data_IF_810545051973
#
_entry.id   IF_810545051973
#
_cell.length_a   1.000
_cell.length_b   1.000
_cell.length_c   1.000
_cell.angle_alpha   90.00
_cell.angle_beta   90.00
_cell.angle_gamma   90.00
#
_symmetry.space_group_name_H-M   'P 1'
#
loop_
_entity.id
_entity.type
_entity.pdbx_description
1 polymer ?
#
# COMPACT_ATOMS: atom_id res chain seq x y z
N UNK A 1 -7.46 -43.72 4.72
CA UNK A 1 -6.89 -42.66 3.39
C UNK A 1 -5.48 -41.84 3.99
N UNK A 2 -4.20 -42.30 4.12
CA UNK A 2 -3.60 -41.91 4.47
C UNK A 2 -2.39 -41.44 3.69
N UNK A 3 -1.74 -39.89 3.63
CA UNK A 3 -0.94 -39.99 2.75
C UNK A 3 0.41 -40.28 3.18
N UNK A 4 0.93 -40.98 2.41
CA UNK A 4 2.04 -41.20 3.13
C UNK A 4 3.61 -40.12 1.69
N UNK A 5 3.94 -39.32 2.85
CA UNK A 5 4.62 -38.31 2.35
C UNK A 5 6.31 -38.66 2.49
N UNK A 6 6.97 -39.78 1.53
CA UNK A 6 8.49 -40.50 1.90
C UNK A 6 9.53 -39.33 1.44
N UNK A 7 9.24 -37.86 2.60
CA UNK A 7 10.20 -36.74 2.73
C UNK A 7 9.69 -35.71 3.18
N UNK A 8 10.62 -35.22 4.08
CA UNK A 8 10.54 -33.71 4.87
C UNK A 8 10.30 -32.56 3.61
N UNK A 9 9.02 -31.86 3.87
CA UNK A 9 9.08 -31.03 3.08
C UNK A 9 10.47 -30.00 2.75
N UNK A 10 10.49 -29.54 1.62
CA UNK A 10 11.27 -28.81 0.84
C UNK A 10 11.73 -27.66 1.85
N UNK A 11 13.18 -27.01 1.81
CA UNK A 11 13.26 -26.10 2.62
C UNK A 11 12.75 -24.64 1.66
N UNK A 12 11.87 -23.79 2.63
CA UNK A 12 11.51 -21.70 2.11
C UNK A 12 12.75 -21.70 1.59
N UNK A 13 13.12 -20.94 0.42
CA UNK A 13 13.75 -19.98 -0.34
C UNK A 13 14.13 -19.12 0.91
N UNK A 14 15.39 -18.40 0.65
CA UNK A 14 15.17 -17.26 1.50
C UNK A 14 14.59 -16.27 0.61
N UNK A 15 14.16 -14.87 1.41
CA UNK A 15 13.18 -14.10 1.18
C UNK A 15 13.89 -12.42 2.02
N UNK A 16 13.45 -11.34 1.34
CA UNK A 16 14.19 -10.60 1.98
C UNK A 16 12.60 -9.43 2.24
N UNK A 17 12.47 -9.19 3.69
CA UNK A 17 11.33 -8.08 4.02
C UNK A 17 11.65 -6.79 3.58
N UNK A 18 11.23 -6.17 3.54
CA UNK A 18 11.45 -4.65 3.02
C UNK A 18 10.32 -3.97 4.40
N UNK A 19 10.92 -2.61 4.70
CA UNK A 19 9.78 -2.21 5.08
C UNK A 19 9.00 -1.25 4.62
N UNK A 20 7.52 -1.08 4.64
CA UNK A 20 6.89 -0.59 3.62
C UNK A 20 6.62 1.05 3.79
N UNK A 21 6.43 2.09 2.70
CA UNK A 21 6.37 3.36 2.71
C UNK A 21 5.33 3.60 3.33
N UNK A 22 4.89 4.87 4.11
CA UNK A 22 3.70 5.06 4.54
C UNK A 22 3.70 7.18 4.03
N UNK A 23 2.73 7.43 3.25
CA UNK A 23 2.16 8.87 2.83
C UNK A 23 1.38 9.44 3.96
N UNK A 24 1.91 10.35 5.04
CA UNK A 24 1.01 11.17 6.38
C UNK A 24 0.78 12.63 5.31
N UNK A 25 -0.24 13.32 5.82
CA UNK A 25 -0.70 14.46 5.37
C UNK A 25 -1.99 15.42 5.98
N UNK A 26 -1.71 16.23 5.52
CA UNK A 26 -3.02 16.64 6.33
C UNK A 26 -3.74 17.91 5.26
N UNK A 27 -5.47 17.98 5.54
CA UNK A 27 -5.87 19.14 4.37
C UNK A 27 -6.09 20.16 5.32
N UNK A 28 -6.03 21.63 4.47
CA UNK A 28 -5.94 22.53 4.78
C UNK A 28 -7.01 23.75 4.52
N UNK A 29 -7.61 24.25 5.04
CA UNK A 29 -8.11 24.14 6.50
C UNK A 29 -8.30 23.13 6.72
N UNK A 30 -8.53 22.40 8.28
CA UNK A 30 -8.25 21.04 8.61
C UNK A 30 -9.98 20.84 8.33
N UNK A 31 -10.50 19.77 7.75
CA UNK A 31 -11.68 18.96 7.16
C UNK A 31 -11.20 17.73 7.37
N UNK A 32 -12.76 17.04 8.25
CA UNK A 32 -12.66 15.77 8.25
C UNK A 32 -13.62 14.75 7.23
N UNK A 33 -13.73 13.76 6.92
CA UNK A 33 -14.00 12.92 6.00
C UNK A 33 -14.02 13.18 4.32
N UNK A 34 -12.67 14.31 4.07
CA UNK A 34 -12.27 14.11 2.89
C UNK A 34 -11.60 13.00 2.18
N UNK A 35 -11.99 12.58 0.92
CA UNK A 35 -11.46 11.51 0.54
C UNK A 35 -10.22 11.49 -0.07
N UNK A 36 -9.30 10.87 0.23
CA UNK A 36 -7.93 10.87 0.14
C UNK A 36 -7.63 9.25 -1.05
N UNK A 37 -7.34 9.68 -1.93
CA UNK A 37 -7.16 8.33 -2.96
C UNK A 37 -5.07 8.71 -3.25
N UNK A 38 -4.64 7.59 -2.98
CA UNK A 38 -3.24 7.24 -3.43
C UNK A 38 -2.89 6.62 -4.97
N UNK A 39 -2.62 7.10 -5.96
CA UNK A 39 -2.80 6.50 -7.21
C UNK A 39 -1.34 6.18 -7.41
N UNK A 40 -0.67 5.21 -8.06
CA UNK A 40 0.16 4.82 -9.08
C UNK A 40 1.05 5.99 -9.42
N UNK A 41 2.26 6.06 -9.70
CA UNK A 41 2.85 7.69 -10.88
C UNK A 41 3.21 6.30 -11.76
N UNK A 42 4.10 4.90 -11.20
CA UNK A 42 4.60 3.61 -12.74
C UNK A 42 3.70 2.44 -12.31
N UNK A 43 4.82 1.38 -12.62
CA UNK A 43 4.65 0.37 -12.55
C UNK A 43 5.25 -0.04 -11.36
N UNK A 44 5.27 -1.12 -10.24
CA UNK A 44 5.76 -2.08 -9.50
C UNK A 44 6.37 -3.30 -10.20
N UNK A 45 7.41 -3.77 -9.35
CA UNK A 45 7.82 -5.67 -9.92
C UNK A 45 7.81 -6.00 -9.01
N UNK A 46 7.43 -5.72 -7.82
CA UNK A 46 6.88 -6.33 -6.20
C UNK A 46 5.36 -6.55 -6.04
N UNK A 47 4.86 -5.58 -6.65
CA UNK A 47 3.14 -5.68 -6.35
C UNK A 47 2.80 -6.15 -8.11
N UNK A 48 1.58 -6.78 -8.37
CA UNK A 48 1.15 -6.09 -9.54
C UNK A 48 0.38 -5.44 -9.77
N UNK A 49 0.94 -3.80 -9.82
CA UNK A 49 0.78 -2.11 -9.92
C UNK A 49 1.45 -1.49 -11.40
N UNK A 50 0.44 -1.10 -11.73
CA UNK A 50 0.55 -0.20 -13.12
C UNK A 50 0.06 1.12 -12.70
N UNK A 51 0.56 2.01 -13.60
CA UNK A 51 0.46 3.47 -13.50
C UNK A 51 -0.83 3.73 -13.53
N UNK A 52 -1.43 4.76 -12.83
CA UNK A 52 -2.79 5.02 -12.83
C UNK A 52 -3.81 4.08 -11.81
N UNK A 53 -3.01 2.96 -11.50
CA UNK A 53 -4.10 2.28 -10.28
C UNK A 53 -3.97 3.04 -9.06
N UNK A 54 -5.66 2.69 -8.60
CA UNK A 54 -5.34 3.02 -7.24
C UNK A 54 -5.21 2.36 -6.19
N UNK A 55 -4.04 2.52 -5.42
CA UNK A 55 -3.10 1.85 -4.24
C UNK A 55 -3.55 1.41 -3.26
N UNK A 56 -4.42 2.97 -2.29
CA UNK A 56 -5.16 2.69 -0.99
C UNK A 56 -6.14 4.46 -1.17
N UNK A 57 -7.33 4.14 -0.24
CA UNK A 57 -8.12 5.28 -0.49
C UNK A 57 -8.41 4.70 1.31
N UNK A 58 -8.57 6.45 1.08
CA UNK A 58 -8.42 6.51 2.98
C UNK A 58 -9.54 7.77 3.30
N UNK A 59 -9.92 8.47 4.29
CA UNK A 59 -10.31 9.92 4.68
C UNK A 59 -9.73 10.59 5.31
N UNK A 60 -9.79 12.04 5.59
CA UNK A 60 -9.41 12.59 7.18
C UNK A 60 -9.64 12.02 8.16
N UNK A 61 -9.24 12.17 9.13
CA UNK A 61 -9.78 12.70 10.25
C UNK A 61 -9.72 14.09 11.08
N UNK A 62 -10.98 14.47 12.03
CA UNK A 62 -11.46 15.24 12.56
C UNK A 62 -10.39 16.31 13.03
N UNK A 63 -8.86 16.47 13.05
CA UNK A 63 -8.03 17.29 12.79
C UNK A 63 -7.23 17.34 11.34
N UNK A 64 -8.14 16.64 10.12
CA UNK A 64 -7.89 16.77 8.60
C UNK A 64 -6.54 16.40 8.46
N UNK A 65 -5.93 15.02 9.27
CA UNK A 65 -4.66 14.37 8.84
C UNK A 65 -5.04 13.33 8.48
N UNK A 66 -4.36 12.50 7.70
CA UNK A 66 -4.58 11.61 7.00
C UNK A 66 -2.65 10.60 7.33
N UNK A 67 -3.13 9.28 6.79
CA UNK A 67 -1.94 8.54 6.80
C UNK A 67 -2.61 7.09 5.95
N UNK A 68 -1.58 6.86 4.69
CA UNK A 68 -1.68 5.66 3.78
C UNK A 68 -0.59 4.97 3.64
N UNK A 69 -0.81 3.61 4.09
CA UNK A 69 0.14 2.39 3.99
C UNK A 69 -0.16 1.12 4.73
N UNK A 70 0.91 0.36 4.69
CA UNK A 70 2.22 0.46 3.93
C UNK A 70 2.47 0.14 2.90
N UNK A 71 2.91 1.08 1.78
CA UNK A 71 2.93 0.91 0.22
C UNK A 71 4.21 0.28 -0.17
N UNK A 72 4.59 -0.18 -1.95
CA UNK A 72 5.84 -0.68 -1.94
C UNK A 72 6.60 0.24 -2.43
N UNK A 73 7.83 0.28 -1.98
CA UNK A 73 8.99 1.30 -2.05
C UNK A 73 9.83 1.70 -3.34
N UNK A 74 9.41 0.34 -4.65
CA UNK A 74 9.96 0.35 -5.54
C UNK A 74 9.54 1.09 -7.08
N UNK A 75 7.81 1.97 -6.57
CA UNK A 75 7.19 2.80 -7.37
C UNK A 75 6.89 4.13 -6.42
N UNK A 76 6.47 5.01 -7.54
CA UNK A 76 6.18 6.55 -7.18
C UNK A 76 4.67 6.60 -6.73
N UNK A 77 4.15 7.36 -6.12
CA UNK A 77 3.14 7.34 -5.82
C UNK A 77 2.12 9.27 -5.41
N UNK A 78 1.25 9.56 -6.23
CA UNK A 78 0.45 10.73 -6.13
C UNK A 78 -0.55 10.51 -5.10
N UNK A 79 -0.96 11.29 -4.20
CA UNK A 79 -2.12 11.76 -3.32
C UNK A 79 -3.40 12.89 -4.25
N UNK A 80 -4.41 12.45 -4.33
CA UNK A 80 -5.58 13.34 -5.07
C UNK A 80 -6.71 13.05 -3.45
N UNK A 81 -7.21 14.63 -3.02
CA UNK A 81 -8.09 14.70 -2.54
C UNK A 81 -9.54 15.40 -2.73
N UNK A 82 -10.07 14.55 -2.61
CA UNK A 82 -11.99 15.42 -3.06
C UNK A 82 -12.97 14.90 -1.93
N UNK A 83 -13.69 16.15 -2.01
CA UNK A 83 -15.02 16.38 -1.07
C UNK A 83 -16.55 15.79 -1.78
#
# INVERSE_FOLDING_TARGET
VGVVTDGCQAPVAPFDGRLGIYIEGSVSPAISGVDIKVVSLGESQNAQLQKGDLVLETKTGSDGSFSGGPLYGDTSYTVEAFK
#
